data_IF_696961405519
#
_entry.id   IF_696961405519
#
_cell.length_a   1.000
_cell.length_b   1.000
_cell.length_c   1.000
_cell.angle_alpha   90.00
_cell.angle_beta   90.00
_cell.angle_gamma   90.00
#
_symmetry.space_group_name_H-M   'P 1'
#
loop_
_entity.id
_entity.type
_entity.pdbx_description
1 polymer ?
#
# COMPACT_ATOMS: atom_id res chain seq x y z
N UNK A 1 -2.70 1.47 -25.71
CA UNK A 1 -2.85 0.99 -24.46
C UNK A 1 -4.34 1.07 -24.72
N UNK A 2 -4.50 -0.44 -23.45
CA UNK A 2 -5.97 -0.64 -23.15
C UNK A 2 -6.44 0.37 -22.21
N UNK A 3 -7.08 0.92 -22.69
CA UNK A 3 -8.30 2.01 -21.28
C UNK A 3 -9.02 0.91 -20.31
N UNK A 4 -9.02 -0.63 -20.62
CA UNK A 4 -9.82 -1.45 -19.69
C UNK A 4 -8.47 -2.04 -18.64
N UNK A 5 -7.27 -1.75 -18.75
CA UNK A 5 -6.15 -1.86 -18.00
C UNK A 5 -6.05 -0.91 -17.34
N UNK A 6 -5.87 -0.67 -15.83
CA UNK A 6 -5.45 0.60 -14.83
C UNK A 6 -3.68 0.43 -15.29
N UNK A 7 -3.52 -0.52 -14.81
CA UNK A 7 -1.51 -0.86 -14.90
C UNK A 7 -1.56 0.17 -16.66
N UNK A 8 -1.92 -0.12 -17.54
CA UNK A 8 -1.23 0.11 -18.52
C UNK A 8 -1.68 1.74 -18.73
N UNK A 9 -2.55 1.78 -18.17
CA UNK A 9 -3.33 3.51 -18.14
C UNK A 9 -1.98 3.59 -17.50
N UNK A 10 -1.88 3.55 -16.18
CA UNK A 10 -0.65 4.27 -15.72
C UNK A 10 0.34 4.46 -16.05
N UNK A 11 0.96 3.38 -16.96
CA UNK A 11 2.27 3.09 -17.65
C UNK A 11 2.50 3.97 -18.67
N UNK A 12 1.60 4.71 -19.02
CA UNK A 12 1.33 5.59 -20.30
C UNK A 12 2.53 6.91 -20.16
N UNK A 13 1.84 7.37 -18.47
CA UNK A 13 2.94 8.04 -18.06
C UNK A 13 2.23 9.40 -18.64
N UNK A 14 1.45 9.75 -18.46
CA UNK A 14 0.49 10.57 -19.14
C UNK A 14 0.76 12.11 -18.89
N UNK A 15 0.74 13.28 -18.73
CA UNK A 15 1.32 14.44 -17.68
C UNK A 15 0.37 15.59 -18.61
N UNK A 16 0.22 16.77 -17.87
CA UNK A 16 -0.86 17.70 -18.26
C UNK A 16 0.02 18.53 -19.50
N UNK A 17 -1.01 18.80 -20.31
CA UNK A 17 -0.65 19.14 -21.64
C UNK A 17 -0.48 18.39 -22.64
N UNK A 18 -0.24 17.29 -22.37
CA UNK A 18 -0.07 16.24 -23.36
C UNK A 18 -1.48 15.96 -24.04
N UNK A 19 -1.30 15.42 -25.56
CA UNK A 19 -2.61 15.05 -26.13
C UNK A 19 -3.15 13.68 -26.04
N UNK A 20 -3.88 13.01 -25.88
CA UNK A 20 -4.01 12.10 -25.54
C UNK A 20 -5.42 11.23 -27.01
N UNK A 21 -4.93 10.47 -27.33
CA UNK A 21 -6.20 9.83 -28.48
C UNK A 21 -6.58 8.83 -28.20
N UNK A 22 -8.09 8.70 -28.32
CA UNK A 22 -8.63 7.57 -28.01
C UNK A 22 -9.11 6.84 -29.20
N UNK A 23 -9.41 5.49 -29.18
CA UNK A 23 -9.67 4.62 -30.01
C UNK A 23 -10.60 3.54 -29.47
N UNK A 24 -11.41 3.36 -30.58
CA UNK A 24 -12.15 1.82 -30.10
C UNK A 24 -12.81 0.89 -31.37
N UNK A 25 -13.68 0.00 -30.81
CA UNK A 25 -13.79 -0.99 -32.33
C UNK A 25 -15.05 -0.32 -32.84
N UNK A 26 -15.51 -0.41 -33.89
CA UNK A 26 -16.17 0.45 -34.87
C UNK A 26 -18.03 -0.03 -33.94
N UNK A 27 -17.67 -1.41 -33.56
CA UNK A 27 -19.30 -1.83 -32.86
C UNK A 27 -19.74 -1.16 -31.52
N UNK A 28 -19.10 -0.56 -31.06
CA UNK A 28 -19.05 0.44 -30.05
C UNK A 28 -18.62 1.42 -29.53
N UNK A 29 -17.73 2.28 -30.87
CA UNK A 29 -17.06 3.14 -30.86
C UNK A 29 -18.20 4.74 -30.62
N UNK A 30 -19.35 4.26 -30.91
CA UNK A 30 -20.56 5.35 -31.01
C UNK A 30 -20.64 5.50 -29.97
N UNK A 31 -20.82 4.66 -28.60
CA UNK A 31 -21.59 4.94 -27.39
C UNK A 31 -20.61 5.23 -26.38
N UNK A 32 -19.20 4.65 -26.89
CA UNK A 32 -17.81 4.45 -25.70
C UNK A 32 -17.31 5.77 -25.64
N UNK A 33 -17.03 5.86 -26.83
CA UNK A 33 -15.86 7.59 -27.12
C UNK A 33 -16.61 8.81 -26.25
N UNK A 34 -17.97 9.01 -26.90
CA UNK A 34 -18.59 10.36 -25.88
C UNK A 34 -18.61 10.44 -24.66
N UNK A 35 -19.14 8.87 -24.21
CA UNK A 35 -19.00 8.53 -22.29
C UNK A 35 -17.50 8.79 -22.04
N UNK A 36 -16.37 8.27 -22.82
CA UNK A 36 -15.42 8.74 -22.21
C UNK A 36 -14.69 9.44 -22.11
N UNK A 37 -15.14 10.51 -23.16
CA UNK A 37 -15.17 11.86 -23.53
C UNK A 37 -15.49 13.15 -22.51
N UNK A 38 -17.07 12.58 -22.16
CA UNK A 38 -17.57 13.50 -21.11
C UNK A 38 -16.90 13.15 -19.78
N UNK A 39 -16.54 11.69 -19.21
CA UNK A 39 -15.88 11.57 -17.87
C UNK A 39 -14.67 12.03 -17.75
N UNK A 40 -14.16 12.17 -18.97
CA UNK A 40 -12.35 13.12 -18.82
C UNK A 40 -12.67 14.33 -18.77
N UNK A 41 -14.17 14.97 -19.74
CA UNK A 41 -14.16 16.63 -19.02
C UNK A 41 -14.82 17.35 -17.78
N UNK A 42 -15.35 15.65 -17.24
CA UNK A 42 -15.83 15.86 -15.89
C UNK A 42 -14.59 16.03 -14.33
N UNK A 43 -13.50 15.52 -14.97
CA UNK A 43 -12.23 15.49 -14.13
C UNK A 43 -12.37 13.57 -13.50
N UNK A 44 -13.15 12.65 -14.23
CA UNK A 44 -12.89 10.95 -13.85
C UNK A 44 -13.53 11.35 -12.64
N UNK A 45 -14.70 12.03 -12.17
CA UNK A 45 -15.10 12.05 -11.02
C UNK A 45 -14.16 12.42 -9.71
N UNK A 46 -13.17 13.21 -9.96
CA UNK A 46 -12.39 13.95 -9.07
C UNK A 46 -12.68 15.75 -9.06
N UNK A 47 -12.44 15.99 -7.99
CA UNK A 47 -12.88 17.13 -8.10
C UNK A 47 -11.61 18.17 -8.53
N UNK A 48 -11.73 18.94 -9.56
CA UNK A 48 -10.29 19.38 -10.14
C UNK A 48 -10.38 20.98 -9.49
N UNK A 49 -9.55 20.48 -8.08
CA UNK A 49 -9.11 21.76 -7.35
C UNK A 49 -7.92 21.99 -8.25
N UNK A 50 -7.84 23.44 -8.80
CA UNK A 50 -6.62 23.78 -8.71
C UNK A 50 -5.06 23.76 -7.76
N UNK A 51 -4.44 22.71 -7.91
CA UNK A 51 -3.50 22.51 -7.14
C UNK A 51 -2.23 23.46 -7.33
N UNK A 52 -2.45 24.31 -6.67
CA UNK A 52 -1.40 25.59 -6.48
C UNK A 52 0.07 24.65 -6.73
N UNK A 53 0.72 25.25 -7.29
CA UNK A 53 2.29 24.61 -7.74
C UNK A 53 3.33 24.71 -6.48
N UNK A 54 2.70 24.47 -5.11
CA UNK A 54 3.44 24.01 -4.06
C UNK A 54 4.98 23.08 -4.48
N UNK A 55 5.76 23.57 -4.53
CA UNK A 55 7.55 23.32 -4.77
C UNK A 55 7.46 22.16 -3.99
N UNK A 56 7.38 20.99 -3.81
CA UNK A 56 8.05 19.71 -3.77
C UNK A 56 9.24 19.74 -3.19
N UNK A 57 9.31 19.49 -1.86
CA UNK A 57 10.36 19.79 -1.45
C UNK A 57 11.45 19.10 -1.61
N UNK A 58 12.56 19.29 -2.11
CA UNK A 58 13.59 17.72 -2.92
C UNK A 58 13.36 16.67 -2.15
N UNK A 59 13.79 15.46 -2.88
CA UNK A 59 14.15 13.83 -2.36
C UNK A 59 14.94 14.19 -1.28
N UNK A 60 14.73 14.23 -0.48
CA UNK A 60 15.62 13.25 0.83
C UNK A 60 16.38 11.98 0.36
N UNK A 61 17.71 12.01 0.17
CA UNK A 61 18.63 11.32 -0.23
C UNK A 61 18.32 9.60 -0.37
N UNK A 62 18.04 8.77 -1.51
CA UNK A 62 18.42 7.40 -1.59
C UNK A 62 19.17 7.03 0.02
N UNK A 63 18.58 6.30 0.93
CA UNK A 63 19.45 5.80 2.03
C UNK A 63 19.88 4.60 1.50
N UNK A 64 21.34 4.17 0.86
CA UNK A 64 22.02 3.06 0.86
C UNK A 64 21.46 1.98 1.47
N UNK A 65 21.16 1.08 0.54
CA UNK A 65 19.95 0.01 1.07
C UNK A 65 20.98 -1.58 1.96
N UNK A 66 22.04 -1.50 2.02
CA UNK A 66 23.03 -2.45 2.78
C UNK A 66 23.78 -2.55 3.80
N UNK A 67 23.31 -1.82 5.16
CA UNK A 67 23.91 -1.56 6.50
C UNK A 67 22.57 -1.93 6.88
N UNK A 68 22.90 -2.73 7.64
CA UNK A 68 21.82 -3.12 8.69
C UNK A 68 22.28 -2.27 9.95
N UNK A 69 20.74 -1.16 9.71
CA UNK A 69 20.73 0.07 10.63
C UNK A 69 21.05 -1.04 12.13
N UNK A 70 22.39 0.32 13.01
CA UNK A 70 22.82 0.01 14.29
C UNK A 70 21.56 -0.12 15.52
N UNK A 71 21.17 -1.18 16.28
CA UNK A 71 20.15 -1.23 16.87
C UNK A 71 20.09 -0.01 17.81
N UNK A 72 18.30 0.44 18.19
CA UNK A 72 18.08 1.56 18.92
C UNK A 72 18.32 1.50 20.16
N UNK A 73 19.14 2.12 20.55
CA UNK A 73 19.32 2.68 21.93
C UNK A 73 18.32 3.13 23.37
N UNK A 74 18.18 2.59 24.34
CA UNK A 74 17.37 3.52 25.39
C UNK A 74 17.63 4.55 25.89
N UNK A 75 16.85 5.68 25.58
CA UNK A 75 16.68 6.72 25.81
C UNK A 75 16.75 7.43 24.33
N UNK A 76 17.22 7.00 23.23
CA UNK A 76 17.80 7.90 22.41
C UNK A 76 16.23 8.27 21.38
N UNK A 77 16.55 9.52 21.04
CA UNK A 77 15.06 9.95 20.44
C UNK A 77 15.79 9.97 18.89
N UNK A 78 14.80 9.87 17.93
CA UNK A 78 14.75 9.92 16.66
C UNK A 78 13.97 11.36 16.05
N UNK A 79 14.03 11.99 14.81
CA UNK A 79 13.49 12.29 14.23
C UNK A 79 12.79 11.58 13.52
N UNK A 80 11.60 12.34 13.01
CA UNK A 80 10.60 11.52 11.69
C UNK A 80 9.74 12.75 11.28
N UNK A 81 8.98 12.11 10.24
CA UNK A 81 8.14 12.95 9.49
C UNK A 81 7.00 13.12 10.62
N UNK A 82 6.20 14.41 10.86
CA UNK A 82 5.10 14.55 11.27
C UNK A 82 3.71 14.27 10.90
N UNK A 83 2.86 12.67 10.80
CA UNK A 83 2.02 12.32 9.98
C UNK A 83 0.74 12.70 10.54
N UNK A 84 0.51 12.89 11.64
CA UNK A 84 -0.80 12.82 12.23
C UNK A 84 -0.65 13.27 13.85
N UNK A 85 -1.16 14.80 14.14
CA UNK A 85 -1.08 14.96 15.65
C UNK A 85 -1.24 14.31 16.85
N UNK A 86 -0.38 14.53 18.20
CA UNK A 86 -0.77 14.06 19.28
C UNK A 86 0.39 13.06 19.92
N UNK A 87 0.20 12.91 21.05
CA UNK A 87 0.93 11.78 21.91
C UNK A 87 0.37 10.60 21.93
N UNK A 88 1.49 9.69 21.86
CA UNK A 88 1.26 8.32 22.43
C UNK A 88 2.42 7.88 22.74
N UNK A 89 1.91 7.12 23.69
CA UNK A 89 3.08 5.83 24.45
C UNK A 89 2.75 4.28 24.87
N UNK A 90 3.35 3.38 24.82
CA UNK A 90 3.03 2.24 25.03
C UNK A 90 4.38 1.56 24.14
N UNK A 91 3.74 0.04 24.22
CA UNK A 91 4.98 -0.88 23.83
C UNK A 91 4.91 -1.03 22.23
N UNK A 92 5.92 -1.36 21.62
CA UNK A 92 6.43 -1.60 20.56
C UNK A 92 5.59 -2.67 19.83
N UNK A 93 5.11 -2.61 18.92
CA UNK A 93 4.50 -4.02 17.93
C UNK A 93 4.92 -3.86 16.81
N UNK A 94 5.85 -4.63 16.25
CA UNK A 94 7.35 -4.67 15.36
C UNK A 94 6.37 -5.68 14.64
N UNK A 95 5.62 -5.32 13.07
CA UNK A 95 5.09 -5.76 12.08
C UNK A 95 6.03 -6.09 11.05
N UNK A 96 6.84 -7.47 11.00
CA UNK A 96 7.69 -7.18 9.66
C UNK A 96 7.10 -7.65 8.77
N UNK A 97 7.54 -7.41 7.44
CA UNK A 97 6.69 -8.01 6.09
C UNK A 97 6.80 -9.34 6.09
N UNK A 98 5.86 -10.06 6.27
CA UNK A 98 5.52 -11.56 5.99
C UNK A 98 6.63 -12.21 4.59
N UNK A 99 7.45 -12.76 5.07
CA UNK A 99 7.52 -13.75 4.06
C UNK A 99 7.36 -15.02 3.63
N UNK A 100 6.94 -15.26 2.41
CA UNK A 100 6.26 -16.44 1.91
C UNK A 100 7.01 -17.06 1.04
N UNK A 101 6.69 -18.26 1.77
CA UNK A 101 7.77 -19.64 1.24
C UNK A 101 6.56 -20.38 0.39
N UNK A 102 7.38 -20.78 -0.68
CA UNK A 102 6.33 -21.80 -1.82
C UNK A 102 6.95 -22.34 -2.54
N UNK A 103 6.37 -23.07 -3.30
CA UNK A 103 7.16 -24.00 -4.18
C UNK A 103 7.25 -23.16 -5.32
N UNK A 104 7.93 -22.89 -6.80
CA UNK A 104 7.89 -22.11 -7.88
C UNK A 104 7.00 -23.26 -8.67
N UNK A 105 6.74 -24.44 -8.77
CA UNK A 105 6.03 -25.20 -9.77
C UNK A 105 5.19 -25.76 -8.83
N UNK A 106 3.92 -25.76 -9.74
CA UNK A 106 2.49 -26.02 -9.56
C UNK A 106 2.15 -27.36 -10.18
N UNK A 107 0.53 -27.78 -9.62
CA UNK A 107 0.82 -29.35 -10.42
C UNK A 107 -0.12 -29.31 -11.33
N UNK A 108 -0.91 -28.34 -11.67
CA UNK A 108 -1.04 -28.57 -13.65
C UNK A 108 -1.86 -26.74 -13.24
N UNK A 109 -1.44 -26.01 -14.90
CA UNK A 109 -2.51 -24.62 -14.86
C UNK A 109 -3.73 -25.01 -14.62
N UNK A 110 -4.43 -25.79 -14.84
CA UNK A 110 -5.96 -25.86 -14.06
C UNK A 110 -6.39 -25.24 -13.00
N UNK A 111 -5.57 -26.46 -11.90
CA UNK A 111 -5.64 -26.44 -10.72
C UNK A 111 -4.85 -25.18 -10.07
N UNK A 112 -3.88 -24.64 -10.66
CA UNK A 112 -3.16 -23.45 -9.89
C UNK A 112 -3.82 -22.12 -10.28
N UNK A 113 -5.03 -22.10 -11.68
CA UNK A 113 -5.63 -20.99 -11.65
C UNK A 113 -7.47 -21.32 -10.54
N UNK A 114 -7.58 -21.99 -10.72
CA UNK A 114 -8.11 -22.47 -9.74
C UNK A 114 -8.15 -21.92 -7.94
N UNK A 115 -7.08 -22.29 -7.83
CA UNK A 115 -6.45 -21.90 -6.46
C UNK A 115 -5.96 -20.22 -6.65
N UNK A 116 -5.84 -19.53 -7.27
CA UNK A 116 -5.71 -18.38 -7.65
C UNK A 116 -6.86 -17.50 -7.39
N UNK A 117 -7.96 -18.23 -8.27
CA UNK A 117 -9.01 -17.52 -8.58
C UNK A 117 -10.10 -17.72 -7.16
N UNK A 118 -10.43 -18.53 -6.79
CA UNK A 118 -10.37 -18.62 -5.03
C UNK A 118 -9.74 -17.50 -4.04
N UNK A 119 -8.31 -17.74 -4.23
CA UNK A 119 -7.58 -16.56 -3.19
C UNK A 119 -8.31 -15.32 -3.24
N UNK A 120 -8.19 -14.83 -4.98
CA UNK A 120 -8.65 -13.31 -5.22
C UNK A 120 -9.80 -13.03 -4.83
N UNK A 121 -10.60 -14.09 -5.19
CA UNK A 121 -12.24 -13.79 -4.32
C UNK A 121 -12.51 -13.31 -2.54
N UNK A 122 -11.49 -14.64 -2.44
CA UNK A 122 -11.68 -14.26 -0.93
C UNK A 122 -10.76 -13.05 -0.74
N UNK A 123 -9.67 -12.04 -1.29
CA UNK A 123 -9.24 -10.84 -1.23
C UNK A 123 -10.65 -9.59 -1.33
N UNK A 124 -11.73 -9.90 -2.33
CA UNK A 124 -11.95 -9.13 -3.35
C UNK A 124 -13.69 -9.10 -1.97
N UNK A 125 -13.81 -10.09 -1.73
CA UNK A 125 -15.10 -10.05 -0.48
C UNK A 125 -14.62 -9.51 1.05
N UNK A 126 -13.10 -9.48 1.15
CA UNK A 126 -12.95 -8.96 2.42
C UNK A 126 -12.53 -7.53 2.51
N UNK A 127 -12.39 -6.95 1.16
CA UNK A 127 -11.87 -5.17 0.50
C UNK A 127 -13.56 -5.15 0.53
N UNK A 128 -14.27 -5.16 -0.05
CA UNK A 128 -16.18 -5.20 0.03
C UNK A 128 -16.79 -4.94 1.51
N UNK A 129 -16.32 -5.88 1.96
CA UNK A 129 -16.34 -5.87 3.85
C UNK A 129 -15.86 -4.58 4.13
N UNK A 130 -14.92 -3.99 4.02
CA UNK A 130 -14.31 -2.98 4.18
C UNK A 130 -14.62 -1.85 4.07
N UNK A 131 -14.76 -1.52 2.60
CA UNK A 131 -15.89 -0.22 1.97
C UNK A 131 -17.07 -0.16 2.57
N UNK A 132 -17.64 -1.04 2.92
CA UNK A 132 -18.90 -1.12 3.75
C UNK A 132 -19.18 -0.57 5.12
N UNK A 133 -18.09 -1.14 5.88
CA UNK A 133 -17.77 -0.97 7.11
C UNK A 133 -17.06 0.27 7.57
N UNK A 134 -16.23 0.90 6.22
CA UNK A 134 -15.39 2.41 6.34
C UNK A 134 -16.50 3.48 6.59
N UNK A 135 -16.16 4.69 7.41
CA UNK A 135 -17.20 5.79 7.30
C UNK A 135 -16.14 6.56 7.10
N UNK A 136 -14.84 6.38 6.64
CA UNK A 136 -14.19 7.42 6.13
C UNK A 136 -13.91 7.13 4.48
N UNK A 137 -14.40 8.40 3.65
CA UNK A 137 -14.34 8.13 2.60
C UNK A 137 -13.04 8.34 1.47
N UNK A 138 -12.35 8.67 2.27
CA UNK A 138 -10.52 8.33 1.53
C UNK A 138 -10.18 6.83 1.90
N UNK A 139 -10.82 6.11 3.42
CA UNK A 139 -10.43 4.72 2.98
C UNK A 139 -11.12 3.99 1.98
N UNK A 140 -12.53 4.43 1.88
CA UNK A 140 -13.09 3.56 1.09
C UNK A 140 -12.75 4.11 -0.55
N UNK A 141 -12.17 5.14 -1.21
CA UNK A 141 -11.73 5.29 -2.23
C UNK A 141 -10.49 4.30 -2.69
N UNK A 142 -9.53 4.29 -1.50
CA UNK A 142 -8.46 3.74 -1.60
C UNK A 142 -8.89 2.17 -1.79
N UNK A 143 -9.54 1.84 -0.99
CA UNK A 143 -10.11 0.30 -1.59
C UNK A 143 -11.14 -0.19 -2.40
N UNK A 144 -11.63 0.73 -3.12
CA UNK A 144 -12.00 0.30 -4.80
C UNK A 144 -10.83 0.71 -5.63
N UNK A 145 -9.98 1.62 -5.66
CA UNK A 145 -9.24 1.35 -7.09
C UNK A 145 -8.24 0.19 -6.62
N UNK A 146 -8.29 -0.72 -5.14
CA UNK A 146 -7.59 -1.81 -4.56
C UNK A 146 -7.88 -2.93 -5.79
N UNK A 147 -9.40 -3.05 -5.72
CA UNK A 147 -10.81 -3.71 -6.41
C UNK A 147 -10.31 -3.67 -7.81
N UNK A 148 -10.07 -2.66 -8.69
CA UNK A 148 -9.86 -2.51 -9.77
C UNK A 148 -8.84 -3.14 -10.21
N UNK A 149 -7.78 -2.82 -9.40
CA UNK A 149 -6.20 -3.17 -9.33
C UNK A 149 -5.98 -5.28 -9.69
N UNK A 150 -7.17 -5.32 -8.24
CA UNK A 150 -7.35 -6.60 -8.53
C UNK A 150 -8.14 -7.63 -9.82
N UNK A 151 -8.61 -6.99 -10.29
CA UNK A 151 -9.39 -6.98 -11.87
C UNK A 151 -8.74 -6.61 -12.62
N UNK A 152 -7.60 -6.39 -13.00
CA UNK A 152 -7.14 -5.58 -14.05
C UNK A 152 -6.53 -6.85 -15.08
N UNK A 153 -7.08 -6.67 -15.98
CA UNK A 153 -6.57 -7.94 -17.33
C UNK A 153 -5.36 -8.18 -17.85
N UNK A 154 -4.87 -7.33 -17.53
CA UNK A 154 -3.27 -7.57 -18.58
C UNK A 154 -2.75 -8.19 -17.04
N UNK A 155 -3.12 -8.11 -15.49
CA UNK A 155 -2.57 -9.04 -14.69
C UNK A 155 -2.81 -10.14 -14.54
N UNK A 156 -4.07 -10.62 -15.24
CA UNK A 156 -4.96 -11.79 -15.22
C UNK A 156 -4.33 -12.39 -16.67
N UNK A 157 -3.74 -12.02 -17.25
CA UNK A 157 -3.28 -12.64 -18.63
C UNK A 157 -1.82 -12.59 -18.45
N UNK A 158 -0.66 -11.99 -17.88
CA UNK A 158 0.37 -12.10 -17.73
C UNK A 158 0.19 -13.27 -16.72
N UNK A 159 -0.41 -13.21 -15.83
CA UNK A 159 -0.22 -14.35 -14.58
C UNK A 159 -0.58 -15.85 -15.35
N UNK A 160 -1.87 -16.18 -16.22
CA UNK A 160 -2.00 -17.18 -17.14
C UNK A 160 -0.88 -17.39 -17.71
N UNK A 161 -0.33 -16.36 -18.41
CA UNK A 161 0.96 -17.23 -19.32
C UNK A 161 1.72 -17.40 -18.45
N UNK A 162 1.83 -17.22 -17.15
CA UNK A 162 2.87 -18.00 -16.31
C UNK A 162 2.60 -19.53 -15.91
N UNK A 163 1.22 -19.38 -15.73
CA UNK A 163 0.75 -20.74 -15.15
C UNK A 163 0.92 -21.58 -15.97
N UNK A 164 0.27 -21.88 -17.27
CA UNK A 164 0.35 -22.24 -18.80
C UNK A 164 2.02 -22.69 -18.50
N UNK A 165 3.35 -22.24 -18.31
CA UNK A 165 4.44 -22.47 -18.25
C UNK A 165 4.71 -23.31 -17.01
N UNK A 166 3.86 -23.68 -16.38
CA UNK A 166 3.70 -24.96 -15.00
C UNK A 166 4.55 -24.42 -13.61
N UNK A 167 4.40 -22.79 -13.64
CA UNK A 167 4.49 -21.78 -12.51
C UNK A 167 3.54 -22.25 -11.26
N UNK A 168 3.42 -22.29 -10.08
CA UNK A 168 2.59 -22.22 -9.15
C UNK A 168 1.56 -21.04 -9.25
N UNK A 169 0.72 -20.77 -8.41
CA UNK A 169 -0.27 -19.39 -8.45
C UNK A 169 0.50 -18.60 -7.34
N UNK A 170 1.26 -19.11 -6.53
CA UNK A 170 2.53 -17.77 -5.21
C UNK A 170 3.20 -17.62 -6.67
N UNK A 171 4.10 -18.55 -7.36
CA UNK A 171 4.96 -17.83 -8.10
C UNK A 171 4.50 -17.09 -9.26
N UNK A 172 3.66 -16.79 -9.51
CA UNK A 172 3.36 -16.72 -10.71
C UNK A 172 2.69 -15.33 -10.46
N UNK A 173 1.85 -14.78 -9.17
CA UNK A 173 1.09 -13.64 -9.28
C UNK A 173 2.01 -13.40 -8.13
N UNK A 174 3.10 -13.78 -7.64
CA UNK A 174 3.72 -12.48 -6.77
C UNK A 174 4.97 -12.16 -8.25
N UNK A 175 5.15 -12.67 -8.79
CA UNK A 175 6.24 -11.88 -10.21
C UNK A 175 5.55 -11.21 -10.86
N UNK A 176 4.53 -11.14 -10.98
CA UNK A 176 3.90 -10.48 -12.28
C UNK A 176 3.30 -9.20 -11.39
N UNK A 177 2.94 -9.14 -10.15
CA UNK A 177 2.65 -7.96 -9.03
C UNK A 177 4.13 -7.51 -9.21
N UNK A 178 5.11 -7.65 -8.72
CA UNK A 178 6.66 -7.35 -8.52
C UNK A 178 7.08 -6.57 -10.04
N UNK A 179 6.81 -7.65 -11.11
CA UNK A 179 7.46 -6.85 -12.41
C UNK A 179 6.58 -5.89 -12.55
N UNK A 180 4.83 -5.83 -12.33
CA UNK A 180 3.76 -4.34 -13.22
C UNK A 180 4.67 -3.70 -11.75
N UNK A 181 5.08 -3.23 -10.49
CA UNK A 181 5.30 -2.61 -9.51
C UNK A 181 6.47 -1.82 -9.67
N UNK A 182 7.39 -2.80 -10.08
CA UNK A 182 8.79 -2.44 -10.78
C UNK A 182 8.80 -1.15 -12.05
N UNK A 183 8.04 -1.93 -12.95
CA UNK A 183 7.63 -0.95 -14.00
C UNK A 183 7.01 0.62 -13.84
N UNK A 184 6.31 0.91 -12.94
CA UNK A 184 5.49 2.02 -11.99
C UNK A 184 6.73 3.17 -11.38
N UNK A 185 7.49 1.89 -10.57
CA UNK A 185 8.41 2.88 -10.28
C UNK A 185 9.12 3.79 -11.04
N UNK A 186 9.89 2.80 -12.24
CA UNK A 186 10.75 3.21 -13.17
C UNK A 186 10.19 4.60 -13.57
N UNK A 187 8.95 4.68 -13.81
CA UNK A 187 8.31 5.93 -14.38
C UNK A 187 9.10 7.28 -13.51
N UNK A 188 9.46 7.47 -12.63
CA UNK A 188 10.12 8.09 -11.76
C UNK A 188 9.14 9.35 -11.22
N UNK A 189 7.63 8.90 -10.84
CA UNK A 189 6.43 9.81 -10.97
C UNK A 189 6.12 9.31 -9.54
N UNK A 190 6.21 10.37 -8.81
CA UNK A 190 5.34 9.86 -7.19
C UNK A 190 3.72 9.40 -7.03
N UNK A 191 3.19 9.47 -7.95
CA UNK A 191 1.92 9.13 -7.93
C UNK A 191 1.96 7.59 -8.59
N UNK A 192 3.00 7.17 -9.35
CA UNK A 192 3.26 5.97 -9.55
C UNK A 192 3.73 4.68 -8.81
N UNK A 193 4.61 5.57 -7.90
CA UNK A 193 5.20 4.85 -6.99
C UNK A 193 4.15 4.48 -6.03
N UNK A 194 3.62 5.53 -5.27
CA UNK A 194 2.14 5.03 -4.60
C UNK A 194 1.38 3.76 -4.97
N UNK A 195 0.97 3.71 -6.23
CA UNK A 195 -0.06 2.95 -6.76
C UNK A 195 0.99 1.42 -6.83
N UNK A 196 2.40 1.14 -7.35
CA UNK A 196 3.25 0.61 -6.96
C UNK A 196 3.12 -0.43 -5.48
N UNK A 197 3.41 0.71 -4.79
CA UNK A 197 2.96 0.37 -3.16
C UNK A 197 1.68 -0.76 -2.84
N UNK A 198 0.27 0.00 -3.76
CA UNK A 198 -1.13 -0.26 -3.42
C UNK A 198 -1.00 -1.61 -4.24
N UNK A 199 -0.11 -1.89 -5.44
CA UNK A 199 -0.27 -3.06 -6.27
C UNK A 199 0.78 -4.47 -5.11
N UNK A 200 2.00 -4.15 -4.96
CA UNK A 200 2.61 -4.90 -3.55
C UNK A 200 1.52 -5.18 -2.47
N UNK A 201 1.06 -4.07 -1.81
CA UNK A 201 -0.01 -4.60 -0.59
C UNK A 201 -0.99 -5.63 -1.15
N UNK A 202 -1.59 -5.39 -2.38
CA UNK A 202 -2.55 -6.36 -2.87
C UNK A 202 -1.84 -7.54 -3.00
N UNK A 203 -0.88 -8.05 -3.85
CA UNK A 203 0.11 -8.79 -3.74
C UNK A 203 -0.19 -9.83 -2.74
N UNK A 204 0.68 -9.37 -1.70
CA UNK A 204 0.92 -9.84 -0.29
C UNK A 204 -0.81 -10.51 0.48
N UNK A 205 -1.94 -9.76 0.23
CA UNK A 205 -2.93 -10.03 0.60
C UNK A 205 -3.46 -11.41 -0.49
N UNK A 206 -3.22 -11.74 -1.20
CA UNK A 206 -3.79 -12.74 -2.34
C UNK A 206 -2.24 -13.76 -2.00
N UNK A 207 -1.33 -13.12 -2.03
CA UNK A 207 -0.27 -14.63 -1.24
C UNK A 207 -0.28 -15.17 -0.45
N UNK A 208 -1.10 -14.15 0.85
CA UNK A 208 -1.31 -14.79 1.84
C UNK A 208 -2.37 -15.73 2.21
N UNK A 209 -3.45 -15.41 1.61
CA UNK A 209 -4.99 -16.62 0.85
C UNK A 209 -4.10 -17.93 0.05
N UNK A 210 -3.61 -17.51 -1.00
CA UNK A 210 -2.75 -18.64 -1.16
C UNK A 210 -2.22 -19.38 -0.53
N UNK A 211 -1.02 -19.33 0.47
CA UNK A 211 -0.17 -19.92 1.60
C UNK A 211 -0.76 -20.12 3.10
N UNK A 212 -2.07 -19.51 2.59
CA UNK A 212 -2.84 -20.28 4.16
C UNK A 212 -2.59 -19.25 5.31
N UNK A 213 -1.87 -18.43 5.08
CA UNK A 213 -1.45 -17.47 6.46
C UNK A 213 -2.08 -16.69 6.58
N UNK A 214 -2.71 -16.98 8.11
CA UNK A 214 -3.28 -16.00 8.90
C UNK A 214 -2.74 -14.67 9.19
N UNK A 215 -3.55 -13.26 10.08
CA UNK A 215 -2.88 -12.30 9.91
C UNK A 215 -2.17 -12.39 11.31
N UNK A 216 -1.31 -11.89 11.69
CA UNK A 216 -0.91 -11.70 13.05
C UNK A 216 -1.48 -11.21 14.10
N UNK A 217 -1.90 -11.84 15.73
CA UNK A 217 -2.79 -11.46 16.43
C UNK A 217 -2.37 -10.51 17.07
N UNK A 218 -2.90 -9.54 16.74
CA UNK A 218 -3.02 -7.99 17.50
C UNK A 218 -2.88 -8.52 19.40
N UNK A 219 -1.74 -7.63 20.30
CA UNK A 219 -2.22 -7.21 21.53
C UNK A 219 -3.85 -6.84 22.12
N UNK A 220 -3.74 -7.50 23.20
CA UNK A 220 -4.98 -6.71 23.49
C UNK A 220 -4.73 -5.60 24.62
N UNK A 221 -3.58 -5.53 24.98
CA UNK A 221 -3.64 -3.76 25.76
C UNK A 221 -3.30 -2.86 24.48
N UNK A 222 -3.17 -1.42 24.35
CA UNK A 222 -2.79 -0.38 23.83
C UNK A 222 -1.30 -0.72 23.51
N UNK A 223 -0.94 -0.17 21.99
CA UNK A 223 0.45 -0.54 21.73
C UNK A 223 0.49 0.51 21.00
N UNK A 224 1.63 0.68 20.39
CA UNK A 224 2.17 1.71 19.02
C UNK A 224 3.02 0.21 17.57
N UNK A 225 2.01 0.78 16.86
CA UNK A 225 2.32 -0.42 15.87
C UNK A 225 3.51 0.01 14.60
N UNK A 226 4.70 -0.33 14.97
CA UNK A 226 5.63 -0.18 14.12
C UNK A 226 6.12 -1.15 13.12
N UNK A 227 5.76 -0.36 11.67
CA UNK A 227 6.22 -0.97 10.44
C UNK A 227 6.90 -0.32 9.20
N UNK A 228 7.42 -1.30 8.12
CA UNK A 228 8.21 -0.42 7.06
C UNK A 228 7.23 0.57 6.25
N UNK A 229 5.94 -0.04 6.27
CA UNK A 229 4.57 1.09 5.50
C UNK A 229 3.56 0.47 5.67
N UNK A 230 2.41 1.05 6.35
CA UNK A 230 1.42 0.85 6.65
C UNK A 230 0.16 0.96 5.50
N UNK A 231 -0.07 0.27 4.69
CA UNK A 231 -0.97 -0.14 4.06
C UNK A 231 -2.14 -0.09 3.89
N UNK A 232 -3.22 0.50 3.33
CA UNK A 232 -4.84 -0.02 3.51
C UNK A 232 -5.11 -1.18 4.01
N UNK A 233 -4.59 -2.40 3.88
CA UNK A 233 -4.61 -3.14 4.66
C UNK A 233 -4.69 -3.92 6.13
N UNK A 234 -3.46 -3.01 5.95
CA UNK A 234 -3.36 -3.13 7.65
C UNK A 234 -4.07 -2.57 8.64
N UNK A 235 -4.36 -1.00 8.21
CA UNK A 235 -5.18 -0.28 8.82
C UNK A 235 -6.67 -0.84 8.49
N UNK A 236 -6.93 -1.59 7.75
CA UNK A 236 -8.47 -1.91 7.83
C UNK A 236 -8.88 -3.42 9.12
N UNK A 237 -7.74 -3.69 9.56
CA UNK A 237 -7.68 -4.51 10.48
C UNK A 237 -7.43 -4.52 11.75
N UNK A 238 -6.83 -3.20 11.52
CA UNK A 238 -6.21 -2.61 13.34
C UNK A 238 -7.73 -1.94 14.34
N UNK A 239 -7.59 -2.77 15.10
CA UNK A 239 -8.80 -2.16 15.83
C UNK A 239 -8.39 -0.40 16.76
N UNK A 240 -9.18 0.81 15.96
CA UNK A 240 -8.01 2.29 16.28
C UNK A 240 -8.25 2.29 17.95
N UNK A 241 -9.02 1.66 18.41
CA UNK A 241 -9.02 1.81 20.18
C UNK A 241 -8.05 0.81 21.09
N UNK A 242 -6.96 0.19 20.09
CA UNK A 242 -5.95 -0.37 20.77
C UNK A 242 -4.56 -0.31 20.07
N UNK A 243 -4.77 0.60 18.71
CA UNK A 243 -3.19 1.27 18.22
C UNK A 243 -3.40 2.75 19.10
N UNK A 244 -2.31 2.81 19.81
CA UNK A 244 -1.98 4.35 20.44
C UNK A 244 -1.18 4.77 19.64
N UNK A 245 -0.27 4.85 18.74
CA UNK A 245 0.25 5.28 17.64
C UNK A 245 0.66 4.09 16.69
N UNK A 246 1.27 5.24 15.10
CA UNK A 246 1.44 4.34 14.47
C UNK A 246 3.23 5.20 14.20
N UNK A 247 4.14 4.25 13.87
CA UNK A 247 5.41 4.84 13.46
C UNK A 247 5.68 3.61 12.16
N UNK A 248 6.22 4.10 11.24
CA UNK A 248 6.62 3.79 10.03
C UNK A 248 8.49 3.76 9.68
N UNK A 249 8.64 3.18 9.22
CA UNK A 249 9.92 3.38 8.86
C UNK A 249 10.23 3.94 7.44
N UNK A 250 9.39 4.05 6.74
CA UNK A 250 9.22 4.20 4.96
C UNK A 250 7.94 5.29 5.16
N UNK A 251 7.89 6.20 4.36
CA UNK A 251 6.46 6.81 3.60
C UNK A 251 7.03 8.65 3.99
N UNK A 252 6.30 8.95 3.58
CA UNK A 252 6.13 10.72 3.76
C UNK A 252 4.80 11.08 4.14
N UNK A 253 4.93 12.59 4.31
CA UNK A 253 3.51 13.43 4.71
C UNK A 253 2.25 13.11 3.85
N UNK A 254 2.37 12.64 3.02
CA UNK A 254 1.19 12.60 1.70
C UNK A 254 0.84 11.10 1.86
N UNK A 255 1.68 9.95 2.67
CA UNK A 255 1.58 8.96 2.48
C UNK A 255 0.24 7.99 2.81
N UNK A 256 -0.20 6.84 2.18
CA UNK A 256 -1.17 6.56 2.58
C UNK A 256 -1.66 6.36 4.14
N UNK A 257 -0.44 5.77 4.69
CA UNK A 257 -0.25 5.61 6.15
C UNK A 257 -0.68 7.17 7.18
N UNK A 258 -0.18 8.26 6.29
CA UNK A 258 -0.21 9.68 7.09
C UNK A 258 -1.82 9.94 6.94
N UNK A 259 -2.17 9.50 5.28
CA UNK A 259 -4.02 9.93 5.42
C UNK A 259 -4.52 9.20 6.31
N UNK A 260 -4.83 7.55 6.62
CA UNK A 260 -5.36 6.86 7.28
C UNK A 260 -5.25 7.77 8.27
N UNK A 261 -3.65 7.20 9.85
CA UNK A 261 -3.61 7.99 10.65
C UNK A 261 -4.41 9.48 11.12
N UNK A 262 -4.24 10.28 10.26
CA UNK A 262 -5.46 11.45 10.45
C UNK A 262 -7.10 11.27 10.29
N UNK A 263 -7.14 10.37 9.62
CA UNK A 263 -8.65 9.86 9.28
C UNK A 263 -8.95 9.38 10.48
N UNK A 264 -8.44 8.72 11.19
CA UNK A 264 -8.17 7.38 12.36
C UNK A 264 -8.41 8.24 13.73
N UNK A 265 -7.59 9.80 13.79
CA UNK A 265 -7.06 10.13 15.19
C UNK A 265 -5.98 9.80 15.77
N UNK A 266 -5.35 8.86 14.90
CA UNK A 266 -4.30 8.12 15.88
C UNK A 266 -3.04 9.01 15.25
N UNK A 267 -2.45 9.15 16.33
CA UNK A 267 -0.85 9.96 16.46
C UNK A 267 0.27 9.00 15.91
N UNK A 268 0.85 9.40 14.85
CA UNK A 268 1.89 8.57 13.37
C UNK A 268 2.63 9.73 13.76
N UNK A 269 3.86 8.84 13.34
CA UNK A 269 5.30 9.13 12.14
C UNK A 269 5.88 8.34 11.29
N UNK A 270 6.24 8.69 10.55
CA UNK A 270 6.41 8.40 9.24
C UNK A 270 7.85 8.59 8.98
N UNK A 271 8.59 7.82 7.91
CA UNK A 271 9.60 7.92 7.76
C UNK A 271 10.75 8.11 8.74
N UNK A 272 10.97 6.85 9.93
CA UNK A 272 11.83 7.45 10.85
C UNK A 272 13.25 6.22 10.20
N UNK A 273 12.96 5.85 9.02
CA UNK A 273 14.06 4.92 8.91
C UNK A 273 13.94 3.61 9.55
N UNK A 274 14.69 2.87 8.65
CA UNK A 274 14.81 0.84 8.78
C UNK A 274 15.32 0.42 10.53
N UNK A 275 15.91 1.13 11.25
CA UNK A 275 15.85 1.14 12.37
C UNK A 275 14.95 0.63 13.31
N UNK A 276 14.12 1.31 13.25
CA UNK A 276 12.81 0.99 13.98
C UNK A 276 12.06 -0.17 13.69
N UNK A 277 12.19 -1.02 12.63
CA UNK A 277 12.18 -2.54 12.47
C UNK A 277 12.76 -3.60 13.30
N UNK A 278 14.02 -2.77 13.44
CA UNK A 278 14.97 -3.66 15.08
C UNK A 278 14.82 -3.45 15.75
N UNK A 279 13.57 -2.66 16.76
CA UNK A 279 12.94 -2.86 17.86
C UNK A 279 12.65 -3.84 18.17
N UNK A 280 12.70 -4.45 19.70
CA UNK A 280 12.30 -5.34 20.29
C UNK A 280 10.89 -5.50 20.74
N UNK A 281 9.53 -6.68 20.25
CA UNK A 281 8.74 -6.67 20.65
C UNK A 281 8.35 -6.01 22.20
N UNK A 282 7.61 -5.23 22.46
CA UNK A 282 7.44 -4.92 24.21
C UNK A 282 8.25 -3.39 24.13
N UNK A 283 9.38 -3.20 23.83
CA UNK A 283 9.51 -1.61 23.92
C UNK A 283 8.86 -0.83 24.14
N UNK A 284 9.40 -0.04 25.16
CA UNK A 284 8.29 1.33 25.24
C UNK A 284 8.58 2.62 24.53
N UNK A 285 7.71 3.07 23.93
CA UNK A 285 8.02 3.94 23.06
C UNK A 285 7.27 5.48 23.59
N UNK A 286 7.59 6.41 23.72
CA UNK A 286 6.94 7.71 23.36
C UNK A 286 7.15 9.09 22.13
N UNK A 287 5.78 8.58 21.52
CA UNK A 287 6.02 9.34 20.09
C UNK A 287 5.05 10.50 19.85
N UNK A 288 5.35 11.78 19.52
CA UNK A 288 5.19 13.16 19.51
C UNK A 288 4.48 13.58 17.78
N UNK A 289 3.43 13.13 17.54
CA UNK A 289 3.25 13.34 15.62
C UNK A 289 2.75 14.65 15.33
N UNK A 290 3.07 15.24 16.73
CA UNK A 290 3.23 17.37 16.28
C UNK A 290 4.47 17.69 15.86
N UNK A 291 5.13 17.56 16.76
CA UNK A 291 6.91 17.42 16.47
C UNK A 291 7.87 16.80 15.41
N UNK A 292 7.50 15.30 15.63
CA UNK A 292 8.06 14.68 14.96
C UNK A 292 9.06 14.12 15.61
N UNK A 293 9.29 13.44 16.40
CA UNK A 293 10.19 12.82 17.20
C UNK A 293 9.69 11.77 18.09
N UNK A 294 10.42 10.62 17.92
CA UNK A 294 9.99 9.18 18.81
C UNK A 294 11.32 9.46 19.80
N UNK A 295 11.09 8.86 21.22
CA UNK A 295 11.85 8.38 22.16
C UNK A 295 12.00 7.34 22.93
N UNK A 296 12.93 6.29 22.27
CA UNK A 296 12.74 5.11 22.91
C UNK A 296 13.24 4.79 24.50
N UNK A 297 12.14 3.67 25.00
CA UNK A 297 12.32 3.45 26.08
C UNK A 297 12.52 4.66 27.24
N UNK A 298 11.56 5.99 26.77
CA UNK A 298 11.59 6.42 28.04
C UNK A 298 11.82 6.74 29.38
N UNK A 299 12.58 7.48 30.31
CA UNK A 299 12.72 6.91 31.55
C UNK A 299 11.26 7.41 32.37
N UNK A 300 10.89 7.11 33.56
CA UNK A 300 9.48 6.86 34.12
C UNK A 300 9.25 8.21 34.68
N UNK A 301 10.34 9.41 34.43
CA UNK A 301 10.05 10.94 35.21
C UNK A 301 9.53 11.46 34.05
N UNK A 302 9.74 11.40 32.41
CA UNK A 302 9.45 12.02 31.15
C UNK A 302 7.83 11.46 30.88
#
# INVERSE_FOLDING_TARGET
VSAKSLSKLLALGARRGQTLEFSAEPAIAEDALPALLAAVREGLGEEVEALAEEALPDAVGEAEEDARPAPLRAGERLQAIAASPGIASGPAHVQVAQRFEFQPRGESPAHERERLLRAKRAVDEEIVGLVERSTVKAIREIFVTHREMLDDPELAEQVQLRLNRGESAEAAWSRVVEDSAAQQEALHDALLAERAADLRDLGRRVLARLCGVEAPREPEQPYILVMDEVGPSDVARLDAQRVAGILTARGGATSHSAIIARALGIPALVGAGAAVLGLEPGTALLLDGEHGWLQVAPSTEQ
#
